data_IF_674714289726
#
_entry.id   IF_674714289726
#
_cell.length_a   1.000
_cell.length_b   1.000
_cell.length_c   1.000
_cell.angle_alpha   90.00
_cell.angle_beta   90.00
_cell.angle_gamma   90.00
#
_symmetry.space_group_name_H-M   'P 1'
#
loop_
_entity.id
_entity.type
_entity.pdbx_description
1 polymer ?
#
# COMPACT_ATOMS: atom_id res chain seq x y z
N UNK A 1 10.81 -10.68 5.57
CA UNK A 1 10.55 -11.06 3.70
C UNK A 1 9.58 -9.55 3.92
N UNK A 2 9.79 -9.30 3.00
CA UNK A 2 8.58 -7.95 2.67
C UNK A 2 8.21 -8.96 1.23
N UNK A 3 6.98 -9.11 1.18
CA UNK A 3 6.08 -9.57 0.15
C UNK A 3 5.40 -8.65 -0.52
N UNK A 4 6.52 -7.56 -1.01
CA UNK A 4 5.48 -5.95 -1.57
C UNK A 4 5.14 -6.25 -2.86
N UNK A 5 3.80 -6.56 -3.46
CA UNK A 5 3.62 -6.63 -4.66
C UNK A 5 3.83 -8.19 -5.03
N UNK A 6 4.07 -9.36 -4.31
CA UNK A 6 3.89 -10.91 -4.30
C UNK A 6 3.03 -11.45 -3.90
N UNK A 7 1.94 -11.22 -3.08
CA UNK A 7 0.92 -11.84 -2.64
C UNK A 7 -0.24 -11.32 -2.97
N UNK A 8 -1.28 -12.62 -2.95
CA UNK A 8 -3.05 -12.08 -3.82
C UNK A 8 -3.26 -11.26 -3.85
N UNK A 9 -3.29 -9.82 -2.79
CA UNK A 9 -4.01 -8.92 -2.74
C UNK A 9 -3.32 -7.99 -1.33
N UNK A 10 -4.50 -6.67 -0.74
CA UNK A 10 -3.59 -5.83 0.55
C UNK A 10 -5.00 -5.45 0.69
N UNK A 11 -5.25 -4.85 2.06
CA UNK A 11 -6.52 -4.46 2.47
C UNK A 11 -5.57 -2.95 3.36
N UNK A 12 -6.32 -2.02 2.82
CA UNK A 12 -6.15 -0.49 3.93
C UNK A 12 -7.03 -0.29 4.96
N UNK A 13 -6.79 -0.32 5.87
CA UNK A 13 -7.54 0.24 7.35
C UNK A 13 -7.18 1.61 7.08
N UNK A 14 -8.05 2.09 6.96
CA UNK A 14 -9.81 2.00 6.83
C UNK A 14 -10.30 2.53 5.41
N UNK A 15 -11.11 2.16 5.73
CA UNK A 15 -12.08 2.91 4.19
C UNK A 15 -12.62 4.39 4.84
N UNK A 16 -13.07 5.10 5.91
CA UNK A 16 -13.18 6.15 6.54
C UNK A 16 -12.81 6.64 7.95
N UNK A 17 -12.85 7.66 8.69
CA UNK A 17 -12.45 8.18 10.00
C UNK A 17 -13.08 9.08 9.99
N UNK A 18 -13.25 9.63 11.21
CA UNK A 18 -14.44 10.92 11.20
C UNK A 18 -13.72 12.35 10.96
N UNK A 19 -14.72 12.64 10.60
CA UNK A 19 -14.17 14.51 10.30
C UNK A 19 -13.49 15.24 11.11
N UNK A 20 -12.58 15.96 11.02
CA UNK A 20 -11.62 17.09 11.86
C UNK A 20 -10.82 16.02 12.54
N UNK A 21 -10.61 14.75 12.37
CA UNK A 21 -8.97 13.81 12.89
C UNK A 21 -7.60 14.68 12.53
N UNK A 22 -7.38 14.54 13.19
CA UNK A 22 -5.82 14.97 12.91
C UNK A 22 -5.13 13.39 11.83
N UNK A 23 -5.51 12.69 12.09
CA UNK A 23 -5.32 11.36 11.33
C UNK A 23 -5.69 11.09 10.09
N UNK A 24 -6.78 12.14 9.77
CA UNK A 24 -7.57 12.16 8.34
C UNK A 24 -6.57 11.70 7.13
N UNK A 25 -5.61 12.03 6.87
CA UNK A 25 -4.67 11.79 5.28
C UNK A 25 -4.00 10.43 5.27
N UNK A 26 -4.14 9.64 6.59
CA UNK A 26 -3.19 8.53 6.85
C UNK A 26 -4.13 7.00 7.25
N UNK A 27 -5.24 7.43 7.64
CA UNK A 27 -6.23 6.52 7.78
C UNK A 27 -7.11 5.89 7.08
N UNK A 28 -7.24 7.47 6.51
CA UNK A 28 -9.01 6.85 5.78
C UNK A 28 -8.45 7.33 4.11
N UNK A 29 -8.75 5.79 3.39
CA UNK A 29 -8.49 5.27 2.62
C UNK A 29 -9.35 6.80 1.47
N UNK A 30 -10.68 7.30 1.64
CA UNK A 30 -11.43 8.28 0.69
C UNK A 30 -10.40 9.46 0.59
N UNK A 31 -9.64 9.94 1.65
CA UNK A 31 -9.49 11.18 2.09
C UNK A 31 -8.26 11.02 1.13
N UNK A 32 -7.15 10.31 1.33
CA UNK A 32 -5.89 10.04 0.59
C UNK A 32 -6.01 10.02 -1.17
N UNK A 33 -7.21 9.31 -1.52
CA UNK A 33 -7.49 9.23 -2.71
C UNK A 33 -7.85 10.19 -3.39
N UNK A 34 -9.30 11.03 -2.53
CA UNK A 34 -9.35 12.70 -2.76
C UNK A 34 -8.30 13.63 -2.94
N UNK A 35 -7.26 13.40 -2.08
CA UNK A 35 -6.14 14.43 -1.98
C UNK A 35 -4.82 13.53 -2.66
N UNK A 36 -5.36 12.59 -4.19
CA UNK A 36 -4.23 12.28 -5.36
C UNK A 36 -3.20 11.34 -4.76
N UNK A 37 -3.26 11.14 -3.01
CA UNK A 37 -1.90 9.56 -2.69
C UNK A 37 -2.11 8.66 -3.29
N UNK A 38 -3.38 7.98 -3.46
CA UNK A 38 -4.30 7.01 -4.37
C UNK A 38 -4.43 6.98 -5.92
N UNK A 39 -4.55 5.89 -6.24
CA UNK A 39 -5.09 5.48 -7.78
C UNK A 39 -6.82 4.91 -7.62
N UNK A 40 -7.34 5.90 -8.82
CA UNK A 40 -8.66 5.08 -8.52
C UNK A 40 -8.51 3.31 -9.16
N UNK A 41 -7.48 3.01 -9.50
CA UNK A 41 -7.38 1.68 -10.20
C UNK A 41 -6.27 1.00 -9.17
N UNK A 42 -6.78 0.50 -7.43
CA UNK A 42 -5.66 -0.09 -6.67
C UNK A 42 -4.93 -1.60 -7.73
N UNK A 43 -5.23 -2.08 -8.83
CA UNK A 43 -5.00 -3.22 -9.47
C UNK A 43 -3.53 -2.53 -9.72
N UNK A 44 -3.26 -1.90 -10.05
CA UNK A 44 -1.93 -1.20 -10.70
C UNK A 44 -0.79 -0.61 -9.39
N UNK A 45 0.43 -1.06 -9.58
CA UNK A 45 1.22 -0.12 -8.85
C UNK A 45 1.95 0.79 -9.35
N UNK A 46 1.81 1.70 -8.36
CA UNK A 46 2.57 3.33 -9.10
C UNK A 46 3.59 3.50 -9.30
N UNK A 47 4.93 2.20 -8.99
CA UNK A 47 6.45 1.95 -9.02
C UNK A 47 6.72 0.54 -8.92
N UNK A 48 6.45 -0.36 -10.25
CA UNK A 48 6.35 -1.59 -10.29
C UNK A 48 8.09 -2.30 -9.79
N UNK A 49 8.74 -1.33 -10.06
CA UNK A 49 10.14 -1.46 -9.42
C UNK A 49 10.97 -1.15 -8.06
N UNK A 50 9.01 -0.73 -7.23
CA UNK A 50 9.93 -0.01 -5.80
C UNK A 50 10.32 -1.35 -4.62
N UNK A 51 10.44 -2.38 -4.91
CA UNK A 51 10.56 -3.61 -4.38
C UNK A 51 11.89 -4.04 -4.88
N UNK A 52 12.15 -3.50 -6.19
CA UNK A 52 13.87 -4.39 -6.61
C UNK A 52 14.65 -4.52 -6.18
N UNK A 53 14.92 -3.48 -4.63
CA UNK A 53 16.56 -3.52 -4.34
C UNK A 53 16.45 -4.61 -3.01
N UNK A 54 15.23 -4.77 -2.61
CA UNK A 54 14.91 -5.75 -1.46
C UNK A 54 14.86 -7.00 -1.80
N UNK A 55 14.38 -7.29 -3.16
CA UNK A 55 13.94 -8.79 -3.35
C UNK A 55 15.08 -9.30 -3.63
N UNK A 56 16.17 -8.96 -3.76
CA UNK A 56 17.71 -10.20 -4.28
C UNK A 56 18.29 -10.05 -2.73
N UNK A 57 18.22 -9.58 -1.71
CA UNK A 57 18.57 -9.97 -0.24
C UNK A 57 17.80 -10.75 0.46
N UNK A 58 16.91 -11.64 -0.27
CA UNK A 58 16.14 -12.42 0.09
C UNK A 58 16.70 -13.68 -0.01
N UNK A 59 17.43 -14.51 0.45
CA UNK A 59 18.13 -15.51 0.29
C UNK A 59 17.18 -16.87 0.73
N UNK A 60 16.67 -17.53 0.00
CA UNK A 60 15.76 -18.75 0.63
C UNK A 60 15.70 -19.31 1.82
N UNK A 61 15.42 -18.94 2.75
CA UNK A 61 14.68 -20.72 3.59
C UNK A 61 13.38 -21.36 3.35
N UNK A 62 13.70 -22.18 2.24
CA UNK A 62 12.89 -23.07 1.95
C UNK A 62 12.35 -23.76 3.28
N UNK A 63 11.16 -23.76 3.78
CA UNK A 63 10.43 -24.59 4.79
C UNK A 63 10.20 -26.02 3.84
#
# INVERSE_FOLDING_TARGET
YIYAGQADGWYFWSFKIEEGSPNLPNWSFFASLEAGFFSNDPSKLTNPDVCKPWIANSTSTTA
#
